data_IF_890892498936
#
_entry.id   IF_890892498936
#
_cell.length_a   1.000
_cell.length_b   1.000
_cell.length_c   1.000
_cell.angle_alpha   90.00
_cell.angle_beta   90.00
_cell.angle_gamma   90.00
#
_symmetry.space_group_name_H-M   'P 1'
#
loop_
_entity.id
_entity.type
_entity.pdbx_description
1 polymer ?
#
# COMPACT_ATOMS: atom_id res chain seq x y z
N UNK A 1 -8.39 15.02 -15.82
CA UNK A 1 -8.40 13.78 -14.74
C UNK A 1 -6.87 13.93 -14.01
N UNK A 2 -7.04 13.84 -12.85
CA UNK A 2 -5.19 13.75 -12.50
C UNK A 2 -4.18 13.48 -12.56
N UNK A 3 -3.00 13.55 -13.42
CA UNK A 3 -2.24 12.45 -13.54
C UNK A 3 -1.15 12.07 -12.54
N UNK A 4 -1.56 12.43 -11.28
CA UNK A 4 -1.05 12.01 -10.41
C UNK A 4 -1.88 10.18 -10.19
N UNK A 5 -3.52 10.75 -10.19
CA UNK A 5 -4.34 8.98 -10.21
C UNK A 5 -4.58 8.68 -11.16
N UNK A 6 -3.91 9.05 -12.38
CA UNK A 6 -3.43 7.86 -13.33
C UNK A 6 -2.54 7.09 -13.59
N UNK A 7 -1.41 7.61 -12.87
CA UNK A 7 0.10 6.73 -12.08
C UNK A 7 -0.25 5.95 -11.01
N UNK A 8 -1.03 6.41 -10.55
CA UNK A 8 -1.43 5.56 -9.15
C UNK A 8 -2.33 4.00 -9.79
N UNK A 9 -3.30 4.15 -10.99
CA UNK A 9 -4.32 3.66 -11.32
C UNK A 9 -3.54 2.45 -12.26
N UNK A 10 -2.09 2.64 -12.63
CA UNK A 10 -1.61 1.56 -13.79
C UNK A 10 -0.68 1.22 -12.59
N UNK A 11 -0.05 1.53 -11.93
CA UNK A 11 0.47 0.95 -10.77
C UNK A 11 -0.23 -0.48 -9.72
N UNK A 12 -1.25 0.42 -9.30
CA UNK A 12 -2.22 -1.20 -8.93
C UNK A 12 -2.56 -1.71 -9.65
N UNK A 13 -3.18 -1.48 -11.16
CA UNK A 13 -3.76 -2.78 -11.88
C UNK A 13 -2.37 -3.63 -12.38
N UNK A 14 -0.85 -3.02 -12.08
CA UNK A 14 0.36 -4.15 -12.53
C UNK A 14 0.34 -4.75 -11.29
N UNK A 15 0.48 -4.14 -9.81
CA UNK A 15 0.35 -5.10 -8.70
C UNK A 15 -0.82 -6.07 -8.56
N UNK A 16 -1.80 -5.63 -8.64
CA UNK A 16 -3.00 -6.40 -9.11
C UNK A 16 -2.80 -7.83 -9.99
N UNK A 17 -2.51 -7.32 -11.13
CA UNK A 17 -2.22 -8.51 -12.60
C UNK A 17 -1.16 -9.25 -11.75
N UNK A 18 -0.35 -8.91 -11.24
CA UNK A 18 1.31 -9.62 -10.88
C UNK A 18 0.67 -10.64 -9.90
N UNK A 19 0.05 -10.40 -8.64
CA UNK A 19 -0.31 -10.80 -7.71
C UNK A 19 -1.86 -12.40 -7.97
N UNK A 20 -2.26 -11.87 -8.85
CA UNK A 20 -3.30 -12.42 -9.61
C UNK A 20 -2.29 -13.77 -10.27
N UNK A 21 -1.74 -13.67 -11.33
CA UNK A 21 -0.90 -14.29 -12.45
C UNK A 21 -0.25 -15.11 -11.21
N UNK A 22 0.61 -14.85 -10.08
CA UNK A 22 1.38 -15.64 -8.92
C UNK A 22 0.31 -16.59 -8.26
N UNK A 23 -1.10 -16.20 -8.18
CA UNK A 23 -1.59 -16.96 -7.28
C UNK A 23 -2.06 -17.86 -8.22
N UNK A 24 -2.21 -17.74 -9.58
CA UNK A 24 -3.01 -18.78 -10.51
C UNK A 24 -1.67 -19.71 -10.83
N UNK A 25 -0.36 -19.48 -11.18
CA UNK A 25 1.13 -20.17 -11.25
C UNK A 25 1.01 -21.41 -9.40
N UNK A 26 0.92 -20.39 -8.65
CA UNK A 26 0.43 -21.47 -7.79
C UNK A 26 -0.30 -22.58 -7.57
N UNK A 27 -1.30 -22.30 -7.88
CA UNK A 27 -2.88 -23.37 -7.77
C UNK A 27 -2.48 -24.35 -9.32
N UNK A 28 -1.99 -23.77 -10.43
CA UNK A 28 -1.46 -24.83 -11.55
C UNK A 28 -0.68 -25.71 -10.82
N UNK A 29 0.35 -25.10 -10.17
CA UNK A 29 1.92 -25.73 -9.76
C UNK A 29 1.32 -27.14 -8.62
N UNK A 30 0.40 -26.56 -7.70
CA UNK A 30 -0.54 -27.10 -6.60
C UNK A 30 -1.23 -28.34 -7.22
N UNK A 31 -1.84 -28.31 -8.92
CA UNK A 31 -2.55 -29.23 -9.45
C UNK A 31 -1.83 -30.40 -10.11
N UNK A 32 -0.69 -29.79 -10.86
CA UNK A 32 0.19 -30.79 -11.42
C UNK A 32 0.74 -31.45 -10.21
N UNK A 33 1.25 -30.89 -8.85
CA UNK A 33 1.85 -32.33 -7.81
C UNK A 33 0.87 -32.96 -7.73
N UNK A 34 -0.66 -32.58 -7.02
CA UNK A 34 -1.81 -33.47 -7.21
C UNK A 34 -1.77 -34.59 -8.20
N UNK A 35 -1.90 -33.99 -9.18
CA UNK A 35 -1.90 -35.21 -10.26
C UNK A 35 -1.06 -36.37 -10.76
N UNK A 36 0.44 -35.73 -10.38
CA UNK A 36 1.72 -36.29 -10.22
C UNK A 36 1.69 -37.66 -9.37
N UNK A 37 1.17 -37.29 -7.96
CA UNK A 37 1.01 -38.06 -6.89
C UNK A 37 -0.14 -38.80 -6.88
N UNK A 38 -1.21 -38.42 -8.14
CA UNK A 38 -2.51 -39.31 -8.29
C UNK A 38 -1.99 -40.87 -9.51
N UNK A 39 -1.21 -40.19 -10.52
CA UNK A 39 -0.71 -40.84 -11.58
C UNK A 39 -0.16 -41.31 -11.17
N UNK A 40 1.58 -41.36 -9.93
CA UNK A 40 2.39 -42.56 -9.38
C UNK A 40 1.74 -43.55 -7.95
N UNK A 41 0.60 -42.99 -8.14
CA UNK A 41 -0.64 -43.97 -6.83
C UNK A 41 -1.23 -44.96 -8.18
N UNK A 42 -1.79 -44.52 -9.36
CA UNK A 42 -2.14 -45.37 -10.08
C UNK A 42 -1.48 -46.40 -10.61
N UNK A 43 0.00 -46.02 -10.73
CA UNK A 43 0.90 -46.99 -11.17
C UNK A 43 1.45 -47.83 -10.69
N UNK A 44 1.99 -47.68 -8.83
CA UNK A 44 1.81 -48.14 -8.07
C UNK A 44 0.88 -50.11 -7.81
N UNK A 45 -0.58 -48.70 -8.43
CA UNK A 45 -1.33 -49.98 -8.13
C UNK A 45 -1.65 -51.60 -9.24
N UNK A 46 -0.96 -50.56 -10.78
CA UNK A 46 -1.21 -51.61 -11.76
C UNK A 46 -0.28 -52.55 -11.38
N UNK A 47 0.84 -52.38 -10.94
CA UNK A 47 2.32 -52.68 -11.41
C UNK A 47 2.03 -53.83 -9.82
N UNK A 48 1.13 -54.05 -8.73
CA UNK A 48 1.26 -54.28 -7.35
C UNK A 48 -0.31 -55.57 -7.90
N UNK A 49 0.42 -56.82 -8.13
CA UNK A 49 -0.42 -57.87 -8.24
C UNK A 49 -0.99 -58.55 -7.16
N UNK A 50 -0.32 -58.21 -6.20
CA UNK A 50 -0.53 -58.81 -4.55
C UNK A 50 -1.61 -57.84 -3.69
N UNK A 51 -2.40 -58.28 -2.48
CA UNK A 51 -3.09 -57.12 -1.86
C UNK A 51 -1.79 -56.05 -1.45
N UNK A 52 -2.17 -54.60 -1.18
CA UNK A 52 -1.17 -53.54 -0.71
C UNK A 52 -1.44 -53.82 0.68
N UNK A 53 -2.41 -54.49 1.40
CA UNK A 53 -2.96 -54.73 2.99
C UNK A 53 -3.57 -56.14 3.08
N UNK A 54 -3.16 -57.27 4.10
CA UNK A 54 -3.23 -58.16 4.18
C UNK A 54 -4.67 -57.95 5.30
N UNK A 55 -5.53 -59.35 5.61
CA UNK A 55 -6.38 -59.40 6.11
C UNK A 55 -6.20 -58.80 7.79
N UNK A 56 -5.15 -59.84 8.21
CA UNK A 56 -4.48 -59.05 9.90
C UNK A 56 -4.01 -57.51 10.09
N UNK A 57 -3.11 -57.11 9.07
CA UNK A 57 -3.12 -55.41 8.89
C UNK A 57 -4.42 -54.82 8.89
N UNK A 58 -5.70 -55.12 8.61
CA UNK A 58 -6.66 -54.55 8.42
C UNK A 58 -7.29 -54.65 9.57
N UNK A 59 -7.01 -55.79 10.56
CA UNK A 59 -7.12 -56.22 11.77
C UNK A 59 -6.71 -55.24 12.84
N UNK A 60 -5.47 -55.55 12.94
CA UNK A 60 -4.63 -54.40 13.77
C UNK A 60 -4.67 -53.35 14.01
N UNK A 61 -4.80 -52.17 12.53
CA UNK A 61 -5.52 -51.19 12.19
C UNK A 61 -6.66 -50.66 13.16
N UNK A 62 -7.68 -51.61 13.09
CA UNK A 62 -8.81 -51.30 13.57
C UNK A 62 -8.82 -51.63 15.09
N UNK A 63 -7.90 -52.19 15.80
CA UNK A 63 -7.78 -52.81 17.36
C UNK A 63 -7.23 -51.40 17.42
N UNK A 64 -5.60 -50.73 17.17
CA UNK A 64 -4.99 -49.84 17.41
C UNK A 64 -6.16 -48.45 17.05
N UNK A 65 -6.76 -48.21 16.56
CA UNK A 65 -7.69 -47.39 16.47
C UNK A 65 -8.98 -47.39 17.47
N UNK A 66 -9.28 -48.07 17.87
CA UNK A 66 -10.10 -48.82 19.01
C UNK A 66 -9.73 -48.49 20.56
N UNK A 67 -8.30 -48.99 20.48
CA UNK A 67 -7.81 -48.73 21.79
C UNK A 67 -6.96 -46.73 21.59
N UNK A 68 -6.69 -46.13 20.76
CA UNK A 68 -6.46 -45.04 21.28
C UNK A 68 -7.35 -43.91 21.06
N UNK A 69 -9.16 -44.58 20.71
CA UNK A 69 -9.97 -43.41 20.82
C UNK A 69 -9.73 -42.27 19.70
N UNK A 70 -8.98 -42.50 18.65
CA UNK A 70 -8.68 -41.56 17.69
C UNK A 70 -8.50 -42.45 16.25
N UNK A 71 -8.28 -41.37 15.28
CA UNK A 71 -7.66 -41.98 14.19
C UNK A 71 -6.38 -41.86 14.34
N UNK A 72 -5.73 -43.12 13.56
CA UNK A 72 -4.56 -44.06 13.84
C UNK A 72 -4.33 -43.67 11.94
N UNK A 73 -3.21 -42.84 11.69
CA UNK A 73 -2.63 -42.62 10.75
C UNK A 73 -1.01 -43.61 10.22
N UNK A 74 -1.38 -44.58 9.25
CA UNK A 74 0.13 -45.42 8.53
C UNK A 74 0.76 -44.89 7.45
N UNK A 75 1.86 -44.37 7.81
CA UNK A 75 2.63 -43.76 6.93
C UNK A 75 3.64 -44.56 6.39
N UNK A 76 3.66 -45.22 4.89
CA UNK A 76 4.30 -45.99 4.32
C UNK A 76 5.20 -45.20 3.21
N UNK A 77 6.74 -45.43 3.42
CA UNK A 77 7.52 -45.18 2.32
C UNK A 77 8.02 -46.13 1.42
N UNK A 78 7.01 -45.88 0.04
CA UNK A 78 7.00 -46.99 -0.77
C UNK A 78 7.98 -46.62 -1.78
N UNK A 79 8.94 -47.62 -2.29
CA UNK A 79 9.89 -47.00 -3.23
C UNK A 79 9.39 -47.16 -4.58
N UNK A 80 8.72 -48.25 -4.80
CA UNK A 80 8.17 -47.80 -6.64
C UNK A 80 6.93 -46.86 -6.46
N UNK A 81 6.21 -46.59 -5.42
CA UNK A 81 5.40 -45.08 -5.16
C UNK A 81 6.78 -44.00 -5.93
N UNK A 82 7.88 -43.98 -4.65
CA UNK A 82 8.41 -42.93 -5.06
C UNK A 82 9.15 -42.49 -6.51
N UNK A 83 9.47 -43.94 -6.95
CA UNK A 83 9.95 -43.71 -8.48
C UNK A 83 9.29 -43.88 -9.47
N UNK A 84 8.26 -43.70 -9.21
CA UNK A 84 7.13 -42.96 -10.27
C UNK A 84 6.35 -41.93 -10.28
N UNK A 85 7.18 -40.85 -9.36
CA UNK A 85 6.59 -39.45 -9.14
C UNK A 85 8.05 -39.01 -10.58
N UNK A 86 7.51 -37.97 -10.95
CA UNK A 86 8.22 -37.15 -11.73
C UNK A 86 8.99 -36.18 -10.95
N UNK A 87 8.74 -35.49 -9.94
CA UNK A 87 9.60 -34.37 -9.25
C UNK A 87 10.51 -34.91 -8.40
N UNK A 88 12.31 -34.68 -8.81
CA UNK A 88 12.86 -35.10 -7.34
C UNK A 88 12.64 -34.86 -5.58
N UNK A 89 12.33 -33.44 -5.66
CA UNK A 89 11.96 -33.20 -4.69
C UNK A 89 10.67 -33.99 -3.80
N UNK A 90 9.84 -34.93 -4.43
CA UNK A 90 8.28 -35.22 -4.20
C UNK A 90 9.42 -36.53 -3.44
N UNK A 91 9.84 -37.24 -4.15
CA UNK A 91 10.65 -38.77 -3.94
C UNK A 91 11.27 -38.64 -2.48
N UNK A 92 11.83 -37.86 -2.10
CA UNK A 92 11.85 -37.50 -0.63
C UNK A 92 11.02 -36.92 0.16
N UNK A 93 10.07 -36.94 0.18
CA UNK A 93 9.27 -36.04 1.06
C UNK A 93 7.94 -36.58 0.73
N UNK A 94 7.60 -38.09 0.14
CA UNK A 94 6.42 -38.45 -0.20
C UNK A 94 6.00 -39.53 0.69
N UNK A 95 4.85 -40.04 0.86
CA UNK A 95 4.71 -41.38 1.69
C UNK A 95 3.24 -41.67 1.48
N UNK A 96 3.35 -42.73 0.95
CA UNK A 96 1.56 -43.52 1.12
C UNK A 96 0.86 -43.51 2.61
N UNK A 97 -0.48 -43.36 2.53
CA UNK A 97 -1.14 -43.83 3.68
C UNK A 97 -2.47 -44.49 3.30
N UNK A 98 -2.81 -45.16 4.13
CA UNK A 98 -4.43 -46.17 3.86
C UNK A 98 -5.17 -45.72 5.30
N UNK A 99 -6.57 -45.48 5.12
CA UNK A 99 -7.66 -45.20 6.38
C UNK A 99 -8.55 -46.91 5.96
N UNK A 100 -8.93 -47.26 6.80
CA UNK A 100 -10.09 -48.40 6.23
C UNK A 100 -11.51 -47.52 6.66
N UNK A 101 -11.81 -47.49 5.43
CA UNK A 101 -13.41 -46.59 5.58
C UNK A 101 -14.19 -47.90 6.06
N UNK A 102 -15.23 -47.62 6.90
CA UNK A 102 -16.11 -48.19 7.50
C UNK A 102 -17.32 -47.81 7.93
N UNK A 103 -18.61 -48.35 8.10
CA UNK A 103 -19.84 -47.40 8.29
C UNK A 103 -19.89 -46.35 9.51
N UNK A 104 -18.66 -46.79 10.63
CA UNK A 104 -18.27 -45.77 12.02
C UNK A 104 -17.69 -44.51 11.44
N UNK A 105 -16.79 -44.76 10.16
CA UNK A 105 -15.86 -43.43 10.02
C UNK A 105 -15.87 -43.47 8.80
N UNK A 106 -16.32 -41.92 8.12
CA UNK A 106 -16.15 -41.38 6.89
C UNK A 106 -15.14 -40.73 7.19
N UNK A 107 -13.78 -41.07 6.82
CA UNK A 107 -12.44 -40.66 6.33
C UNK A 107 -11.98 -38.74 6.85
N UNK A 108 -11.22 -38.81 8.17
CA UNK A 108 -11.11 -37.48 8.51
C UNK A 108 -10.33 -36.46 8.02
N UNK A 109 -10.44 -35.67 7.93
CA UNK A 109 -9.43 -34.31 7.11
C UNK A 109 -8.43 -34.36 8.12
N UNK A 110 -6.94 -34.71 7.59
CA UNK A 110 -6.27 -34.64 7.73
C UNK A 110 -5.06 -33.70 7.51
N UNK A 111 -4.34 -33.16 8.31
CA UNK A 111 -3.64 -31.94 8.44
C UNK A 111 -3.69 -31.04 7.26
N UNK A 112 -4.30 -29.81 7.89
CA UNK A 112 -4.76 -28.62 6.22
C UNK A 112 -3.42 -28.20 5.48
N UNK A 113 -2.03 -28.31 6.03
CA UNK A 113 -0.63 -28.10 5.65
C UNK A 113 -0.24 -29.16 4.45
N UNK A 114 -0.74 -29.93 4.36
CA UNK A 114 -0.29 -31.18 3.47
C UNK A 114 -1.02 -31.51 2.38
N UNK A 115 -0.44 -31.71 1.13
CA UNK A 115 -0.83 -32.19 -0.28
C UNK A 115 -0.81 -33.10 -0.27
N UNK A 116 -2.28 -33.31 -0.78
CA UNK A 116 -2.63 -35.02 -0.61
C UNK A 116 -2.86 -35.59 -2.00
N UNK A 117 -2.93 -36.73 -2.51
CA UNK A 117 -3.86 -37.49 -3.70
C UNK A 117 -5.11 -37.16 -3.38
N UNK A 118 -5.65 -37.63 -4.56
CA UNK A 118 -7.25 -37.85 -4.59
C UNK A 118 -7.30 -39.26 -3.83
N UNK A 119 -8.31 -39.65 -3.21
CA UNK A 119 -8.57 -40.33 -2.05
C UNK A 119 -9.47 -41.53 -3.30
N UNK A 120 -8.11 -42.38 -3.40
CA UNK A 120 -8.67 -43.81 -4.26
C UNK A 120 -8.94 -45.06 -3.72
N UNK A 121 -10.40 -45.40 -3.38
CA UNK A 121 -11.12 -46.33 -2.87
C UNK A 121 -10.86 -47.64 -3.32
N UNK A 122 -10.06 -48.65 -2.76
CA UNK A 122 -9.52 -50.28 -3.59
C UNK A 122 -10.63 -50.47 -2.54
N UNK A 123 -11.62 -51.83 -3.34
CA UNK A 123 -12.46 -52.78 -2.66
C UNK A 123 -11.61 -53.67 -2.23
N UNK A 124 -11.22 -54.08 -1.55
CA UNK A 124 -10.64 -55.78 -1.07
C UNK A 124 -11.68 -56.70 -1.29
N UNK A 125 -11.55 -57.54 -2.51
CA UNK A 125 -11.94 -59.01 -3.12
C UNK A 125 -12.35 -59.85 -1.56
N UNK A 126 -11.32 -59.99 -0.85
CA UNK A 126 -11.63 -61.19 0.29
C UNK A 126 -11.94 -60.51 1.82
N UNK A 127 -12.04 -59.31 1.89
CA UNK A 127 -12.44 -58.78 3.49
C UNK A 127 -14.16 -58.02 3.48
N UNK A 128 -14.52 -58.09 1.62
CA UNK A 128 -15.36 -56.45 1.51
C UNK A 128 -15.47 -55.75 1.96
N UNK A 129 -14.12 -55.52 2.55
CA UNK A 129 -14.26 -53.54 3.26
C UNK A 129 -13.31 -53.28 2.40
N UNK A 130 -13.57 -51.74 2.19
CA UNK A 130 -12.83 -50.61 1.50
C UNK A 130 -12.04 -49.74 2.08
N UNK A 131 -10.40 -50.27 1.04
CA UNK A 131 -9.12 -49.07 1.78
C UNK A 131 -9.38 -47.73 0.80
N UNK A 132 -9.51 -46.89 1.55
CA UNK A 132 -8.86 -45.24 1.10
C UNK A 132 -7.51 -45.29 1.16
N UNK A 133 -6.86 -45.56 0.07
CA UNK A 133 -5.37 -44.98 0.11
C UNK A 133 -5.09 -43.84 -0.60
N UNK A 134 -4.15 -42.96 0.19
CA UNK A 134 -4.12 -41.52 -0.73
C UNK A 134 -1.98 -41.56 -0.53
N UNK A 135 -1.81 -40.73 -1.45
CA UNK A 135 -0.31 -40.18 -1.53
C UNK A 135 -0.59 -39.02 -0.95
N UNK A 136 0.76 -38.79 -0.31
CA UNK A 136 0.94 -37.64 0.69
C UNK A 136 2.19 -37.20 0.59
N UNK A 137 2.24 -35.51 0.43
CA UNK A 137 3.53 -34.81 0.92
C UNK A 137 3.53 -33.79 1.61
N UNK A 138 4.67 -33.98 1.95
CA UNK A 138 5.37 -32.97 2.76
C UNK A 138 5.96 -31.25 2.48
N UNK A 139 5.16 -30.88 1.80
CA UNK A 139 5.39 -29.55 1.02
C UNK A 139 5.10 -28.65 1.97
N UNK A 140 5.73 -27.64 2.37
CA UNK A 140 5.43 -26.52 2.40
C UNK A 140 5.09 -25.02 1.76
N UNK A 141 3.88 -24.09 1.45
CA UNK A 141 3.23 -23.15 0.95
C UNK A 141 4.38 -22.67 0.32
N UNK A 142 5.54 -22.19 0.62
CA UNK A 142 7.08 -21.66 -0.34
C UNK A 142 7.86 -22.32 -0.65
N UNK A 143 7.68 -23.69 -0.77
CA UNK A 143 8.44 -25.01 -1.27
C UNK A 143 7.22 -25.00 -2.87
N UNK A 144 6.23 -25.04 -3.18
CA UNK A 144 5.51 -25.22 -3.71
C UNK A 144 5.81 -23.88 -4.66
N UNK A 145 5.21 -22.66 -3.92
CA UNK A 145 5.72 -21.36 -4.69
C UNK A 145 7.30 -21.50 -5.06
N UNK A 146 8.25 -21.96 -4.91
CA UNK A 146 9.43 -22.05 -5.51
C UNK A 146 9.44 -22.79 -6.61
N UNK A 147 8.45 -23.94 -6.71
CA UNK A 147 8.53 -24.65 -7.66
C UNK A 147 7.42 -24.37 -9.09
N UNK A 148 6.65 -23.18 -8.60
CA UNK A 148 5.99 -22.59 -9.81
C UNK A 148 6.98 -21.61 -10.53
N UNK A 149 6.29 -21.71 -11.72
CA UNK A 149 6.85 -20.58 -12.53
C UNK A 149 6.86 -18.57 -12.36
N UNK A 150 7.57 -18.22 -11.76
CA UNK A 150 6.81 -16.89 -11.00
C UNK A 150 7.65 -15.73 -11.81
N UNK A 151 8.09 -15.90 -13.29
CA UNK A 151 8.93 -15.40 -14.21
C UNK A 151 7.85 -13.75 -14.27
N UNK A 152 7.00 -14.37 -14.79
CA UNK A 152 5.49 -12.81 -15.29
C UNK A 152 5.10 -12.45 -14.21
N UNK A 153 4.75 -13.57 -12.97
CA UNK A 153 4.44 -12.17 -11.53
C UNK A 153 5.54 -11.74 -11.26
N UNK A 154 6.65 -11.97 -11.13
CA UNK A 154 7.87 -11.02 -10.90
C UNK A 154 8.72 -9.93 -12.05
N UNK A 155 8.09 -10.49 -13.06
CA UNK A 155 8.33 -9.38 -14.29
C UNK A 155 7.52 -8.39 -14.16
N UNK A 156 5.76 -8.57 -13.50
CA UNK A 156 5.22 -7.52 -13.67
C UNK A 156 5.60 -6.95 -12.05
N UNK A 157 5.86 -7.68 -11.46
CA UNK A 157 6.25 -6.88 -10.12
C UNK A 157 7.03 -6.00 -10.40
N UNK A 158 8.27 -6.35 -11.35
CA UNK A 158 9.46 -5.17 -11.22
C UNK A 158 9.11 -4.43 -12.13
N UNK A 159 8.23 -4.11 -13.21
CA UNK A 159 7.80 -3.02 -13.76
C UNK A 159 6.91 -2.13 -13.13
N UNK A 160 6.03 -2.73 -12.12
CA UNK A 160 5.30 -1.75 -11.18
C UNK A 160 5.78 -0.94 -10.32
N UNK A 161 6.87 -2.00 -9.43
CA UNK A 161 8.65 -1.34 -8.76
C UNK A 161 8.57 -0.14 -9.71
N UNK A 162 9.70 0.29 -10.87
CA UNK A 162 9.89 0.32 -11.74
C UNK A 162 8.95 2.18 -12.74
N UNK A 163 8.05 1.71 -12.23
CA UNK A 163 7.16 2.61 -12.82
C UNK A 163 6.57 3.87 -12.02
N UNK A 164 6.62 3.00 -10.95
CA UNK A 164 6.36 3.95 -9.45
C UNK A 164 7.41 4.83 -9.32
N UNK A 165 8.81 4.34 -9.08
CA UNK A 165 9.80 5.40 -9.31
C UNK A 165 9.89 6.36 -10.22
N UNK A 166 9.70 5.69 -11.61
CA UNK A 166 9.75 6.47 -12.81
C UNK A 166 9.12 7.48 -12.76
N UNK A 167 7.54 7.28 -12.70
CA UNK A 167 6.43 8.14 -12.32
C UNK A 167 6.65 9.62 -10.54
N UNK A 168 7.22 8.55 -9.51
CA UNK A 168 7.56 9.73 -8.86
C UNK A 168 9.03 10.68 -9.19
N UNK A 169 10.32 10.25 -9.73
CA UNK A 169 10.51 11.37 -10.24
C UNK A 169 10.47 12.28 -11.22
N UNK A 170 9.71 11.69 -12.29
CA UNK A 170 9.30 12.46 -13.13
C UNK A 170 8.19 13.82 -12.87
N UNK A 171 6.85 13.00 -11.69
CA UNK A 171 6.44 14.19 -10.82
C UNK A 171 7.43 15.48 -10.30
N UNK A 172 8.32 14.31 -9.21
CA UNK A 172 9.08 15.54 -8.98
C UNK A 172 9.95 16.37 -9.92
N UNK A 173 10.57 16.31 -10.48
CA UNK A 173 11.02 16.77 -12.30
C UNK A 173 10.04 18.19 -12.24
N UNK A 174 8.97 17.38 -13.06
CA UNK A 174 7.82 18.76 -13.30
C UNK A 174 7.29 19.55 -11.92
N UNK A 175 7.06 19.25 -11.00
CA UNK A 175 7.12 20.74 -9.79
C UNK A 175 7.94 21.35 -10.20
N UNK A 176 8.93 21.06 -10.24
CA UNK A 176 10.43 21.86 -10.33
C UNK A 176 10.54 22.38 -11.58
N UNK A 177 10.11 22.13 -12.68
CA UNK A 177 10.01 23.09 -13.84
C UNK A 177 9.00 23.55 -14.26
N UNK A 178 7.62 23.15 -13.47
CA UNK A 178 6.79 23.97 -13.62
C UNK A 178 6.62 25.44 -12.47
N UNK A 179 7.56 24.93 -11.40
CA UNK A 179 8.27 26.11 -10.70
C UNK A 179 8.91 27.16 -11.18
N UNK A 180 9.53 26.60 -12.43
CA UNK A 180 10.35 27.88 -13.08
C UNK A 180 10.36 27.96 -14.53
N UNK A 181 9.23 27.36 -15.10
CA UNK A 181 7.98 27.99 -16.23
C UNK A 181 6.69 28.46 -15.76
N UNK A 182 6.78 29.54 -15.00
CA UNK A 182 5.21 30.17 -15.12
C UNK A 182 6.17 31.62 -16.20
N UNK A 183 6.02 31.72 -17.37
CA UNK A 183 5.98 32.56 -17.82
C UNK A 183 4.29 33.80 -17.85
N UNK A 184 5.05 34.75 -17.61
CA UNK A 184 3.95 36.11 -17.62
C UNK A 184 3.25 36.36 -19.28
N UNK A 185 2.18 35.76 -19.38
CA UNK A 185 1.18 35.97 -20.62
C UNK A 185 0.30 36.08 -20.48
N UNK A 186 -0.44 37.13 -19.77
CA UNK A 186 -1.83 37.47 -19.76
C UNK A 186 -2.46 38.44 -20.96
N UNK A 187 -3.29 37.53 -21.62
CA UNK A 187 -4.11 38.97 -22.69
C UNK A 187 -5.73 38.01 -23.32
N UNK A 188 -6.63 39.04 -22.76
CA UNK A 188 -7.99 38.87 -22.65
C UNK A 188 -8.61 37.74 -23.50
N UNK A 189 -9.78 36.97 -22.50
CA UNK A 189 -10.90 37.84 -22.35
C UNK A 189 -11.76 36.59 -23.15
N UNK A 190 -13.49 36.31 -22.28
CA UNK A 190 -14.29 36.45 -21.16
C UNK A 190 -15.15 35.46 -21.10
N UNK A 191 -15.36 34.94 -20.09
CA UNK A 191 -16.91 34.62 -19.93
C UNK A 191 -16.71 34.73 -18.01
N UNK A 192 -17.10 35.42 -17.16
CA UNK A 192 -18.66 35.45 -16.70
C UNK A 192 -18.65 33.56 -15.71
N UNK A 193 -18.04 34.05 -14.56
CA UNK A 193 -19.32 33.83 -13.48
C UNK A 193 -18.08 33.88 -12.09
N UNK A 194 -19.17 34.32 -11.34
CA UNK A 194 -18.59 35.13 -10.10
C UNK A 194 -17.28 33.75 -8.95
N UNK A 195 -16.10 34.31 -8.65
CA UNK A 195 -15.81 34.09 -7.57
C UNK A 195 -14.54 35.21 -7.04
N UNK A 196 -14.91 35.74 -5.97
CA UNK A 196 -13.96 36.70 -5.81
C UNK A 196 -12.58 36.36 -6.17
N UNK A 197 -11.81 37.83 -6.89
CA UNK A 197 -10.60 38.02 -7.21
C UNK A 197 -9.80 37.98 -5.77
N UNK A 198 -8.32 37.29 -5.66
CA UNK A 198 -7.65 37.84 -4.77
C UNK A 198 -7.18 39.38 -4.71
N UNK A 199 -8.22 40.17 -3.43
CA UNK A 199 -7.64 41.08 -3.35
C UNK A 199 -6.04 41.40 -3.40
N UNK A 200 -5.40 42.34 -4.89
CA UNK A 200 -4.40 42.79 -4.50
C UNK A 200 -4.04 44.10 -3.83
N UNK A 201 -3.79 44.13 -2.54
CA UNK A 201 -3.34 45.40 -2.11
C UNK A 201 -2.07 45.90 -2.06
N UNK A 202 -1.42 46.55 -3.16
CA UNK A 202 -0.29 47.52 -3.03
C UNK A 202 0.59 46.19 -3.51
N UNK A 203 0.38 44.94 -4.36
CA UNK A 203 1.23 44.33 -4.57
C UNK A 203 1.44 43.16 -3.84
N UNK A 204 0.38 43.09 -2.56
CA UNK A 204 0.89 41.82 -1.44
C UNK A 204 -0.73 41.08 -1.89
N UNK A 205 -0.13 39.84 -1.68
CA UNK A 205 -0.94 38.72 -1.88
C UNK A 205 -1.15 37.68 -0.70
N UNK A 206 -1.79 37.21 -0.72
CA UNK A 206 -1.97 36.51 0.83
C UNK A 206 -2.77 35.14 0.41
N UNK A 207 -1.85 33.65 0.50
CA UNK A 207 -2.70 32.68 0.21
C UNK A 207 -2.73 31.89 1.64
N UNK A 208 -4.40 31.50 1.53
CA UNK A 208 -4.91 30.52 2.92
C UNK A 208 -4.36 29.07 2.65
N UNK A 209 -3.99 28.65 1.34
CA UNK A 209 -3.41 27.08 1.33
C UNK A 209 -2.23 27.24 1.55
N UNK A 210 -0.96 28.18 1.45
CA UNK A 210 0.49 28.07 2.19
C UNK A 210 0.67 28.74 3.18
N UNK A 211 -0.75 29.87 3.67
CA UNK A 211 -0.51 30.62 4.72
C UNK A 211 0.87 31.39 4.58
N UNK A 212 0.78 31.83 3.57
CA UNK A 212 2.14 32.85 2.94
C UNK A 212 1.85 34.15 2.54
N UNK A 213 2.67 35.33 2.37
CA UNK A 213 2.81 36.65 1.93
C UNK A 213 3.25 36.17 0.40
N UNK A 214 3.31 36.97 -0.26
CA UNK A 214 3.56 37.25 -1.54
C UNK A 214 3.51 38.75 -1.95
N UNK A 215 5.11 38.94 -2.67
CA UNK A 215 4.88 40.48 -3.03
C UNK A 215 4.76 40.55 -4.99
N UNK A 216 4.68 41.68 -4.78
CA UNK A 216 4.24 42.23 -6.50
C UNK A 216 4.97 41.41 -7.42
N UNK A 217 6.08 41.17 -7.32
CA UNK A 217 6.96 40.11 -8.50
C UNK A 217 6.63 38.16 -7.54
N UNK A 218 5.25 38.16 -7.09
CA UNK A 218 5.27 37.07 -6.72
C UNK A 218 6.26 36.07 -5.66
N UNK A 219 7.50 36.74 -5.43
CA UNK A 219 8.35 35.81 -4.54
C UNK A 219 7.64 36.08 -2.75
N UNK A 220 7.15 34.54 -2.04
CA UNK A 220 6.80 34.55 -1.16
C UNK A 220 7.79 35.51 -0.16
N UNK A 221 7.28 36.56 0.71
CA UNK A 221 8.24 37.48 1.90
C UNK A 221 8.35 36.33 2.91
N UNK A 222 9.38 35.92 3.20
CA UNK A 222 9.94 35.95 4.65
C UNK A 222 10.10 36.39 5.67
N UNK A 223 8.65 35.91 6.37
CA UNK A 223 8.09 36.65 7.97
C UNK A 223 8.72 35.50 9.19
N UNK A 224 9.16 36.31 9.93
CA UNK A 224 9.07 35.50 11.12
C UNK A 224 7.64 35.21 11.60
N UNK A 225 6.87 34.02 12.92
CA UNK A 225 5.99 33.79 13.10
C UNK A 225 5.18 34.95 13.45
N UNK A 226 6.27 35.55 14.28
CA UNK A 226 5.29 37.12 15.12
C UNK A 226 5.31 38.04 14.11
N UNK A 227 5.98 38.41 12.97
CA UNK A 227 5.67 39.62 12.03
C UNK A 227 4.31 38.86 10.65
N UNK A 228 4.62 37.78 10.74
CA UNK A 228 3.33 36.77 9.70
C UNK A 228 1.96 36.89 10.63
N UNK A 229 1.20 37.46 11.64
CA UNK A 229 0.67 37.09 12.40
C UNK A 229 0.04 38.66 12.07
N UNK A 230 1.18 39.73 12.33
CA UNK A 230 0.63 40.69 12.69
C UNK A 230 0.44 41.06 11.12
N UNK A 231 1.00 40.90 10.03
CA UNK A 231 0.72 41.11 8.82
C UNK A 231 -0.61 40.29 8.51
N UNK A 232 -1.08 39.22 8.87
CA UNK A 232 -2.48 38.57 8.99
C UNK A 232 -3.44 39.60 9.42
N UNK A 233 -3.25 40.29 10.49
CA UNK A 233 -4.19 41.45 11.34
C UNK A 233 -4.71 42.19 10.49
N UNK A 234 -3.43 42.93 9.80
CA UNK A 234 -3.11 44.19 8.57
C UNK A 234 -4.19 43.82 7.84
N UNK A 235 -4.07 42.17 6.96
CA UNK A 235 -4.76 41.71 5.96
C UNK A 235 -6.33 41.43 6.17
N UNK A 236 -7.02 41.44 7.13
CA UNK A 236 -8.16 40.66 7.68
C UNK A 236 -8.69 41.84 7.99
N UNK A 237 -8.31 42.87 8.49
CA UNK A 237 -9.12 44.34 8.98
C UNK A 237 -9.62 44.84 7.51
N UNK A 238 -10.97 45.60 7.21
CA UNK A 238 -11.11 46.08 5.84
C UNK A 238 -10.96 47.30 5.67
N UNK A 239 -10.26 48.44 6.53
CA UNK A 239 -9.44 49.27 6.35
C UNK A 239 -7.99 49.33 6.21
N UNK A 240 -7.34 48.04 6.34
CA UNK A 240 -6.24 47.99 6.94
C UNK A 240 -5.42 48.74 7.84
N UNK A 241 -6.13 49.18 8.68
CA UNK A 241 -5.51 49.85 9.92
C UNK A 241 -6.41 49.65 11.20
N UNK A 242 -5.44 49.15 12.03
CA UNK A 242 -5.49 48.28 13.55
C UNK A 242 -4.98 49.07 14.58
N UNK A 243 -6.15 49.19 15.51
CA UNK A 243 -4.88 50.06 17.21
C UNK A 243 -4.09 48.86 17.86
N UNK A 244 -3.19 50.19 18.08
CA UNK A 244 -1.94 49.23 18.91
C UNK A 244 -2.74 48.47 20.29
N UNK A 245 -3.86 48.69 20.82
CA UNK A 245 -4.62 47.84 22.02
C UNK A 245 -5.09 46.24 21.18
N UNK A 246 -5.72 46.99 20.13
CA UNK A 246 -6.30 45.39 19.47
C UNK A 246 -5.08 44.39 19.11
N UNK A 247 -3.88 45.17 18.55
CA UNK A 247 -2.19 44.54 18.09
C UNK A 247 -1.85 44.03 19.38
N UNK A 248 -1.69 44.48 20.22
CA UNK A 248 -0.93 44.04 21.68
C UNK A 248 -1.45 43.09 22.47
N UNK A 249 -3.71 42.71 22.22
CA UNK A 249 -4.16 42.22 22.66
C UNK A 249 -4.06 40.68 21.97
N UNK A 250 -4.22 40.51 20.65
CA UNK A 250 -3.63 39.57 19.49
C UNK A 250 -2.22 38.92 19.65
N UNK A 251 -1.39 39.86 19.71
CA UNK A 251 0.09 39.34 19.57
C UNK A 251 0.51 38.77 21.00
N UNK A 252 -0.08 39.65 21.84
CA UNK A 252 0.47 39.46 23.45
C UNK A 252 -0.44 39.48 24.70
N UNK A 253 -1.45 38.63 24.67
CA UNK A 253 -2.62 38.29 25.47
C UNK A 253 -2.11 38.40 27.48
N UNK A 254 -0.91 38.63 27.44
CA UNK A 254 -0.24 37.91 28.59
C UNK A 254 0.42 39.37 29.25
N UNK A 255 0.41 40.17 28.53
CA UNK A 255 1.51 41.29 28.97
C UNK A 255 0.88 42.51 28.90
N UNK A 256 0.93 42.95 30.21
CA UNK A 256 -0.24 44.14 30.66
C UNK A 256 0.57 45.34 29.88
N UNK A 257 1.53 45.91 29.40
CA UNK A 257 2.63 47.03 28.68
C UNK A 257 3.34 46.46 27.53
N UNK A 258 2.64 45.83 26.25
CA UNK A 258 3.60 45.34 24.87
C UNK A 258 4.05 46.36 24.44
N UNK A 259 3.79 47.52 24.31
CA UNK A 259 4.05 49.19 23.95
C UNK A 259 6.01 49.01 22.88
N UNK A 260 6.65 49.14 23.47
CA UNK A 260 7.94 49.02 23.35
C UNK A 260 8.34 47.68 22.38
N UNK A 261 7.69 46.85 22.83
CA UNK A 261 7.93 45.22 21.92
C UNK A 261 7.35 45.38 20.37
N UNK A 262 6.08 45.84 20.41
CA UNK A 262 4.78 46.28 19.20
C UNK A 262 6.00 47.48 18.53
N UNK A 263 6.78 48.43 19.04
CA UNK A 263 7.44 49.65 18.26
C UNK A 263 8.54 48.48 17.53
N UNK A 264 9.40 47.56 18.36
CA UNK A 264 10.41 47.09 17.77
C UNK A 264 10.14 46.07 17.02
N UNK A 265 8.58 45.60 16.93
CA UNK A 265 8.73 44.28 15.76
C UNK A 265 7.92 45.20 14.35
N UNK A 266 7.32 46.51 14.72
CA UNK A 266 7.18 47.34 13.58
C UNK A 266 8.11 47.82 12.72
N UNK A 267 9.23 48.46 13.91
CA UNK A 267 10.33 48.66 13.12
C UNK A 267 11.77 47.73 12.13
N UNK A 268 10.51 46.78 12.85
CA UNK A 268 11.88 45.04 12.15
C UNK A 268 10.65 45.20 10.38
N UNK A 269 9.33 45.00 10.96
CA UNK A 269 8.42 44.56 9.95
C UNK A 269 8.62 46.03 8.41
N UNK A 270 8.47 47.19 8.74
CA UNK A 270 8.66 48.27 7.60
C UNK A 270 9.69 47.74 6.75
N UNK A 271 10.98 47.85 6.72
CA UNK A 271 11.67 47.19 5.67
C UNK A 271 11.44 46.12 4.81
N UNK A 272 11.17 45.13 5.26
CA UNK A 272 10.60 43.86 4.52
C UNK A 272 9.28 44.31 4.04
N UNK A 273 8.42 44.88 4.58
CA UNK A 273 7.18 45.21 3.59
C UNK A 273 7.21 46.29 2.54
N UNK A 274 8.28 47.10 2.88
CA UNK A 274 8.97 48.67 1.67
C UNK A 274 9.62 48.35 0.73
N UNK A 275 10.32 46.79 1.33
CA UNK A 275 11.14 46.09 0.05
C UNK A 275 10.37 45.27 -0.96
N UNK A 276 9.76 44.44 0.16
CA UNK A 276 8.85 43.34 -1.38
C UNK A 276 7.65 43.79 -1.82
N UNK A 277 6.64 45.32 -1.07
CA UNK A 277 5.69 45.52 -1.93
C UNK A 277 5.81 47.18 -1.61
N UNK A 278 4.59 47.59 -2.45
CA UNK A 278 4.33 49.32 -2.80
C UNK A 278 3.91 49.81 -1.77
N UNK A 279 3.55 49.29 -0.41
CA UNK A 279 3.23 49.58 0.98
C UNK A 279 4.14 49.95 1.78
N UNK A 280 3.46 50.78 2.64
CA UNK A 280 4.20 51.73 3.62
C UNK A 280 3.92 51.60 5.03
N UNK A 281 4.03 51.21 5.85
CA UNK A 281 3.07 51.06 7.51
C UNK A 281 3.07 52.32 8.31
N UNK A 282 1.98 53.12 8.43
CA UNK A 282 1.99 54.75 8.96
C UNK A 282 1.66 54.50 10.01
N UNK A 283 1.95 55.32 11.35
CA UNK A 283 1.55 55.31 12.47
C UNK A 283 0.84 56.19 12.85
N UNK A 284 -0.43 56.43 12.39
CA UNK A 284 -1.64 57.51 12.91
C UNK A 284 -1.46 57.97 14.30
N UNK A 285 -1.35 59.20 14.32
CA UNK A 285 -0.97 60.69 15.98
C UNK A 285 -1.05 59.32 17.39
N UNK A 286 0.38 57.93 16.67
CA UNK A 286 0.76 57.58 17.84
C UNK A 286 -0.60 56.08 18.51
N UNK A 287 -1.55 56.25 17.76
CA UNK A 287 -2.71 55.19 18.24
C UNK A 287 -2.70 54.12 17.66
N UNK A 288 -2.90 54.46 16.15
CA UNK A 288 -3.16 53.39 15.30
C UNK A 288 -1.78 52.76 14.45
N UNK A 289 -1.95 51.58 13.36
CA UNK A 289 -1.22 51.54 12.00
C UNK A 289 -1.81 51.30 11.16
N UNK A 290 -1.65 52.05 10.45
CA UNK A 290 -2.51 51.62 8.70
C UNK A 290 -1.00 51.44 7.87
N UNK A 291 -1.64 49.96 6.78
CA UNK A 291 -0.82 50.14 5.81
C UNK A 291 -1.20 50.70 4.70
N UNK A 292 -0.43 51.49 3.45
CA UNK A 292 -0.73 52.01 3.05
C UNK A 292 -0.01 52.26 1.60
N UNK A 293 -0.60 52.54 0.64
CA UNK A 293 -0.13 52.63 -0.78
C UNK A 293 0.87 53.77 -0.98
N UNK A 294 2.08 53.11 -1.15
CA UNK A 294 3.46 54.21 -1.30
C UNK A 294 3.02 54.91 -2.53
N UNK A 295 1.85 55.73 -2.75
CA UNK A 295 2.80 56.53 -4.35
C UNK A 295 3.49 57.19 -4.23
N UNK A 296 4.39 56.36 -5.37
CA UNK A 296 5.69 57.26 -5.48
C UNK A 296 5.24 58.82 -6.30
N UNK A 297 5.43 59.80 -5.54
CA UNK A 297 5.10 60.94 -6.65
C UNK A 297 5.96 61.26 -7.41
N UNK A 298 5.21 61.59 -8.46
CA UNK A 298 5.88 61.65 -9.82
C UNK A 298 6.95 62.68 -9.74
#
# INVERSE_FOLDING_TARGET
MNRRLLSVTVFLALMLTSLLAGRHNYHVTRNEITADLNQALAQTLLEKKEPIVTQDTIRAYKQLRRTSGGQVLIAVSDERFCRHLKNRRLKETSFLTFDVVDKEYQGGSTDEQAIYSDTLMIRNGHAGETLALKGYTRLSAAAVFGMSDQRLPAGLMAAAILWAIGSMLYLRKREKENLVLQPVEGYGQPAEDGTQSAEDFGGLTYSDADDRFYGADQIPIRFTPMQQQLMRLFWQSPSHSISKEEICAALWPKKDDANDTLYTLIRRLKPIVEEHTRLKIVADRGRNYSLEINELKS
#
